data_IF_325961615529
#
_entry.id   IF_325961615529
#
_cell.length_a   1.000
_cell.length_b   1.000
_cell.length_c   1.000
_cell.angle_alpha   90.00
_cell.angle_beta   90.00
_cell.angle_gamma   90.00
#
_symmetry.space_group_name_H-M   'P 1'
#
loop_
_entity.id
_entity.type
_entity.pdbx_description
1 polymer ?
#
# COMPACT_ATOMS: atom_id res chain seq x y z
N UNK A 1 71.63 -50.25 22.63
CA UNK A 1 72.04 -49.41 22.82
C UNK A 1 72.09 -48.46 21.49
N UNK A 2 71.31 -46.68 21.98
CA UNK A 2 71.24 -45.80 21.43
C UNK A 2 69.75 -45.67 20.88
N UNK A 3 69.05 -44.61 21.19
CA UNK A 3 67.97 -44.18 20.88
C UNK A 3 67.95 -43.07 19.74
N UNK A 4 67.02 -43.01 18.86
CA UNK A 4 66.79 -42.11 18.18
C UNK A 4 65.35 -41.84 17.86
N UNK A 5 64.80 -41.23 18.69
CA UNK A 5 63.11 -40.49 18.18
C UNK A 5 63.27 -39.58 17.07
N UNK A 6 62.66 -38.96 15.85
CA UNK A 6 61.91 -38.05 15.37
C UNK A 6 60.73 -37.89 15.37
N UNK A 7 60.19 -37.08 16.43
CA UNK A 7 58.79 -36.54 16.35
C UNK A 7 58.62 -35.89 14.59
N UNK A 8 57.67 -35.69 13.99
CA UNK A 8 57.26 -34.49 13.63
C UNK A 8 55.90 -34.95 13.25
N UNK A 9 55.24 -33.99 14.02
CA UNK A 9 54.07 -33.73 14.23
C UNK A 9 53.68 -32.04 13.24
N UNK A 10 52.47 -32.51 12.72
CA UNK A 10 52.06 -31.60 11.23
C UNK A 10 50.76 -31.60 11.46
N UNK A 11 50.11 -30.70 12.95
CA UNK A 11 48.62 -30.65 12.97
C UNK A 11 48.82 -28.72 12.19
N UNK A 12 47.81 -29.11 11.07
CA UNK A 12 47.37 -27.98 10.79
C UNK A 12 45.99 -28.12 9.65
N UNK A 13 44.52 -28.12 10.86
CA UNK A 13 43.10 -28.03 10.88
C UNK A 13 42.98 -27.38 9.95
N UNK A 14 42.75 -27.50 8.58
CA UNK A 14 41.83 -26.51 7.92
C UNK A 14 40.31 -25.97 7.81
N UNK A 15 40.00 -25.39 8.94
CA UNK A 15 38.58 -25.14 9.53
C UNK A 15 37.88 -24.12 7.71
N UNK A 16 37.18 -25.12 7.44
CA UNK A 16 36.61 -24.59 5.97
C UNK A 16 35.25 -24.22 7.27
N UNK A 17 35.18 -22.64 6.93
CA UNK A 17 34.18 -21.89 7.32
C UNK A 17 32.86 -21.62 6.14
N UNK A 18 32.31 -22.57 5.50
CA UNK A 18 30.94 -22.84 4.91
C UNK A 18 30.20 -22.28 5.93
N UNK A 19 29.93 -20.64 5.60
CA UNK A 19 29.32 -20.02 6.13
C UNK A 19 27.46 -20.44 5.83
N UNK A 20 26.91 -21.18 6.43
CA UNK A 20 25.43 -21.30 6.56
C UNK A 20 24.79 -19.84 6.38
N UNK A 21 24.22 -19.67 4.84
CA UNK A 21 23.46 -18.06 4.45
C UNK A 21 22.00 -19.08 5.29
N UNK A 22 21.73 -18.74 6.67
CA UNK A 22 20.30 -19.04 6.21
C UNK A 22 18.82 -18.15 5.76
N UNK A 23 18.29 -18.41 4.60
CA UNK A 23 18.02 -18.11 3.87
C UNK A 23 16.37 -18.06 4.88
N UNK A 24 15.90 -16.55 5.45
CA UNK A 24 14.93 -16.34 6.37
C UNK A 24 13.50 -17.37 5.99
N UNK A 25 13.26 -18.52 5.77
CA UNK A 25 11.84 -18.83 5.22
C UNK A 25 10.84 -18.08 5.61
N UNK A 26 9.75 -17.23 4.44
CA UNK A 26 9.08 -16.21 4.81
C UNK A 26 7.74 -17.11 5.66
N UNK A 27 7.31 -16.37 6.79
CA UNK A 27 6.17 -16.64 7.22
C UNK A 27 4.93 -17.51 6.59
N UNK A 28 4.35 -18.83 6.77
CA UNK A 28 3.48 -19.49 5.68
C UNK A 28 2.47 -19.53 6.90
N UNK A 29 1.24 -19.40 5.83
CA UNK A 29 -0.34 -19.89 6.67
C UNK A 29 -0.40 -21.25 6.42
N UNK A 30 -1.04 -22.50 7.42
CA UNK A 30 -1.39 -23.01 7.13
C UNK A 30 -2.78 -23.63 6.76
N UNK A 31 -3.60 -23.81 6.00
CA UNK A 31 -4.49 -24.05 5.74
C UNK A 31 -5.38 -25.52 5.51
N UNK A 32 -6.28 -25.99 6.07
CA UNK A 32 -7.05 -27.24 5.48
C UNK A 32 -8.08 -27.61 4.50
N UNK A 33 -7.56 -28.02 3.59
CA UNK A 33 -8.32 -28.73 2.43
C UNK A 33 -9.15 -29.98 3.36
N UNK A 34 -11.16 -29.40 3.40
CA UNK A 34 -11.74 -30.62 3.60
C UNK A 34 -12.52 -30.85 2.55
N UNK A 35 -12.54 -32.49 2.36
CA UNK A 35 -13.64 -32.56 1.44
C UNK A 35 -14.54 -33.62 1.79
N UNK A 36 -15.59 -33.40 1.63
CA UNK A 36 -16.54 -34.17 2.33
C UNK A 36 -17.34 -35.69 1.72
N UNK A 37 -18.13 -36.22 2.30
CA UNK A 37 -18.52 -37.48 1.33
C UNK A 37 -19.77 -37.34 0.33
N UNK A 38 -19.74 -36.21 -0.04
CA UNK A 38 -20.52 -35.58 -1.03
C UNK A 38 -19.04 -35.42 -2.18
N UNK A 39 -18.25 -35.38 -1.37
CA UNK A 39 -17.00 -34.97 -2.73
C UNK A 39 -17.25 -33.04 -2.68
N UNK A 40 -17.42 -32.63 -1.85
CA UNK A 40 -17.72 -31.03 -1.96
C UNK A 40 -16.26 -30.60 -0.79
N UNK A 41 -15.56 -29.60 -1.38
CA UNK A 41 -14.20 -29.04 -1.45
C UNK A 41 -14.59 -27.91 -0.50
N UNK A 42 -14.04 -27.32 0.39
CA UNK A 42 -13.97 -26.33 1.64
C UNK A 42 -12.29 -26.39 1.98
N UNK A 43 -12.37 -25.15 2.20
CA UNK A 43 -10.60 -24.76 2.88
C UNK A 43 -11.34 -23.63 4.47
N UNK A 44 -10.42 -24.19 4.93
CA UNK A 44 -10.34 -23.75 6.17
C UNK A 44 -9.37 -23.68 7.32
N UNK A 45 -8.98 -22.84 8.32
CA UNK A 45 -8.21 -22.35 9.33
C UNK A 45 -8.35 -23.55 10.52
N UNK A 46 -9.15 -24.06 10.30
CA UNK A 46 -9.41 -25.31 11.50
C UNK A 46 -9.46 -26.78 11.30
N UNK A 47 -8.99 -27.79 12.07
CA UNK A 47 -8.99 -28.88 11.35
C UNK A 47 -10.21 -29.36 10.68
N UNK A 48 -10.64 -29.96 9.87
CA UNK A 48 -12.02 -30.87 9.07
C UNK A 48 -12.55 -31.54 10.02
N UNK A 49 -14.25 -31.68 10.15
CA UNK A 49 -15.18 -31.92 10.68
C UNK A 49 -15.38 -33.56 10.93
N UNK A 50 -15.26 -34.19 11.98
CA UNK A 50 -14.71 -35.79 11.50
C UNK A 50 -15.76 -36.62 10.33
N UNK A 51 -14.63 -37.50 9.74
CA UNK A 51 -15.61 -37.68 8.39
C UNK A 51 -15.32 -37.34 7.13
N UNK A 52 -14.66 -36.56 7.24
CA UNK A 52 -14.12 -35.27 5.72
C UNK A 52 -12.75 -35.89 5.74
N UNK A 53 -12.14 -36.26 4.27
CA UNK A 53 -10.90 -36.50 3.70
C UNK A 53 -9.81 -34.69 3.91
N UNK A 54 -8.89 -34.94 4.99
CA UNK A 54 -8.30 -33.72 5.04
C UNK A 54 -6.69 -34.00 4.11
N UNK A 55 -6.70 -32.59 4.03
CA UNK A 55 -5.10 -32.30 3.06
C UNK A 55 -4.67 -30.97 3.57
N UNK A 56 -3.34 -30.46 4.20
CA UNK A 56 -3.05 -29.24 4.55
C UNK A 56 -2.24 -28.91 3.58
N UNK A 57 -2.47 -27.64 3.22
CA UNK A 57 -2.00 -26.58 2.04
C UNK A 57 -1.35 -25.32 3.27
N UNK A 58 -0.13 -25.50 2.65
CA UNK A 58 0.95 -24.30 3.18
C UNK A 58 1.05 -23.24 2.05
N UNK A 59 -0.07 -22.24 2.39
CA UNK A 59 0.31 -21.04 1.65
C UNK A 59 1.29 -20.52 2.17
N UNK A 60 2.10 -20.20 0.70
CA UNK A 60 2.95 -19.64 1.15
C UNK A 60 2.73 -18.02 1.25
N UNK A 61 3.05 -17.00 2.15
CA UNK A 61 2.29 -15.58 1.94
C UNK A 61 3.24 -15.12 0.17
N UNK A 62 2.24 -14.32 -0.15
CA UNK A 62 2.64 -13.68 -1.24
C UNK A 62 3.75 -12.28 -0.48
N UNK A 63 5.16 -12.99 -1.18
CA UNK A 63 5.49 -11.48 -0.86
C UNK A 63 5.48 -10.43 -1.33
N UNK A 64 5.83 -9.56 -0.10
CA UNK A 64 5.49 -7.94 0.03
C UNK A 64 6.43 -7.98 -1.26
N UNK A 65 5.80 -7.61 -1.80
CA UNK A 65 6.59 -6.67 -3.45
C UNK A 65 6.73 -5.73 -2.71
N UNK A 66 7.61 -5.35 -2.45
CA UNK A 66 8.44 -3.85 -2.93
C UNK A 66 8.44 -3.30 -3.67
N UNK A 67 7.09 -2.38 -4.31
CA UNK A 67 6.51 -1.62 -5.43
C UNK A 67 7.64 -0.78 -5.81
N UNK A 68 8.96 -1.47 -6.22
CA UNK A 68 9.13 -0.65 -7.08
C UNK A 68 9.14 -0.89 -8.59
N UNK A 69 7.78 -0.20 -8.73
CA UNK A 69 7.80 -0.16 -10.15
C UNK A 69 9.18 0.32 -11.07
N UNK A 70 9.38 -0.74 -12.21
CA UNK A 70 10.22 -0.30 -12.97
C UNK A 70 10.45 1.03 -13.55
N UNK A 71 12.13 1.41 -12.93
CA UNK A 71 11.85 3.04 -13.27
C UNK A 71 11.97 3.01 -14.56
N UNK A 72 11.00 3.60 -15.04
CA UNK A 72 10.54 4.60 -16.07
C UNK A 72 12.13 5.13 -16.97
N UNK A 73 12.81 4.43 -18.03
CA UNK A 73 13.60 4.89 -18.82
C UNK A 73 13.67 6.55 -18.77
N UNK A 74 14.33 7.67 -18.64
CA UNK A 74 13.84 9.23 -18.40
C UNK A 74 13.07 9.04 -20.13
N UNK A 75 11.97 9.74 -20.61
CA UNK A 75 12.11 10.39 -21.96
C UNK A 75 12.74 11.39 -22.31
N UNK A 76 13.25 10.84 -23.57
CA UNK A 76 14.02 11.94 -24.43
C UNK A 76 13.44 12.94 -25.63
N UNK A 77 13.08 14.07 -25.15
CA UNK A 77 13.32 15.18 -26.07
C UNK A 77 13.24 14.68 -27.64
N UNK A 78 12.44 14.65 -28.62
CA UNK A 78 12.94 14.45 -30.01
C UNK A 78 13.32 15.36 -30.74
N UNK A 79 13.39 16.73 -30.38
CA UNK A 79 13.88 18.09 -30.71
C UNK A 79 14.98 18.45 -30.70
N UNK A 80 15.35 18.08 -28.94
CA UNK A 80 16.66 18.72 -28.23
C UNK A 80 17.40 17.68 -27.57
N UNK A 81 16.97 15.98 -27.73
CA UNK A 81 17.83 15.20 -27.20
C UNK A 81 17.96 14.80 -26.05
N UNK A 82 17.60 15.77 -25.18
CA UNK A 82 17.85 15.96 -23.71
C UNK A 82 16.74 15.21 -23.17
N UNK A 83 16.96 14.61 -21.76
CA UNK A 83 16.02 14.57 -20.73
C UNK A 83 14.71 15.29 -20.74
N UNK A 84 13.55 15.43 -20.97
CA UNK A 84 12.31 16.03 -20.45
C UNK A 84 12.28 15.58 -18.82
N UNK A 85 12.09 17.01 -18.54
CA UNK A 85 12.40 17.51 -17.32
C UNK A 85 10.74 16.66 -16.45
N UNK A 86 10.60 15.74 -16.29
CA UNK A 86 9.05 15.03 -15.66
C UNK A 86 8.38 16.13 -15.06
N UNK A 87 6.95 16.38 -15.87
CA UNK A 87 6.33 17.54 -15.77
C UNK A 87 5.93 17.07 -14.30
N UNK A 88 6.13 18.49 -12.71
CA UNK A 88 5.67 17.91 -11.96
C UNK A 88 4.08 17.90 -11.35
N UNK A 89 3.88 16.50 -10.88
CA UNK A 89 2.21 16.37 -10.96
C UNK A 89 1.96 17.47 -10.12
N UNK A 90 1.26 18.27 -10.20
CA UNK A 90 0.59 19.31 -9.52
C UNK A 90 -1.00 18.34 -8.63
N UNK A 91 -1.20 18.66 -7.66
CA UNK A 91 -2.26 18.62 -7.22
C UNK A 91 -3.22 20.26 -6.36
N UNK A 92 -4.39 20.23 -5.88
CA UNK A 92 -4.74 21.60 -5.41
C UNK A 92 -5.09 21.38 -4.06
N UNK A 93 -4.38 22.51 -3.18
CA UNK A 93 -4.82 22.69 -1.82
C UNK A 93 -6.54 23.87 -2.35
N UNK A 94 -7.50 23.18 -1.58
CA UNK A 94 -9.18 24.01 -1.71
C UNK A 94 -9.23 24.23 -0.45
N UNK A 95 -9.85 25.57 -0.66
CA UNK A 95 -10.39 26.49 0.71
C UNK A 95 -11.62 27.04 0.12
N UNK A 96 -12.87 26.25 1.44
CA UNK A 96 -13.90 27.19 2.00
C UNK A 96 -13.44 28.55 2.27
N UNK A 97 -14.54 29.48 2.04
CA UNK A 97 -14.69 30.92 2.17
C UNK A 97 -14.80 30.90 3.80
N UNK A 98 -15.68 29.60 4.46
CA UNK A 98 -15.11 29.22 6.16
C UNK A 98 -13.90 28.41 6.66
N UNK A 99 -12.85 28.82 5.58
CA UNK A 99 -11.23 27.76 6.58
C UNK A 99 -11.47 26.60 6.23
N UNK A 100 -12.32 25.58 5.47
CA UNK A 100 -12.11 24.32 5.48
C UNK A 100 -11.01 23.91 4.45
N UNK A 101 -10.01 22.82 4.61
CA UNK A 101 -9.16 22.86 3.65
C UNK A 101 -9.07 21.40 3.22
N UNK A 102 -8.82 21.20 1.82
CA UNK A 102 -9.35 19.97 1.58
C UNK A 102 -8.39 19.77 0.04
N UNK A 103 -7.61 18.73 -0.13
CA UNK A 103 -7.03 18.23 -1.35
C UNK A 103 -7.06 17.86 -2.66
N UNK A 104 -7.37 18.01 -3.49
CA UNK A 104 -7.73 17.77 -5.17
C UNK A 104 -6.40 17.32 -5.94
N UNK A 105 -7.12 15.93 -6.44
CA UNK A 105 -6.05 15.71 -7.44
C UNK A 105 -6.39 16.32 -8.94
N UNK A 106 -7.30 16.91 -9.24
CA UNK A 106 -7.79 18.18 -10.20
C UNK A 106 -7.65 19.27 -9.52
N UNK A 107 -8.26 20.31 -10.62
CA UNK A 107 -8.39 21.46 -10.35
C UNK A 107 -9.81 21.27 -9.49
N UNK A 108 -10.15 22.70 -8.26
CA UNK A 108 -10.69 22.87 -6.96
C UNK A 108 -12.41 22.99 -7.56
N UNK A 109 -12.98 22.09 -7.39
CA UNK A 109 -14.19 22.75 -7.64
C UNK A 109 -14.90 24.43 -7.29
N UNK A 110 -15.72 25.09 -8.05
CA UNK A 110 -15.70 26.14 -7.98
C UNK A 110 -17.11 26.77 -6.39
N UNK A 111 -17.18 25.62 -6.19
CA UNK A 111 -17.81 25.32 -4.99
C UNK A 111 -18.06 23.70 -4.39
N UNK A 112 -18.63 23.93 -3.06
CA UNK A 112 -19.08 22.55 -2.45
C UNK A 112 -20.08 22.82 -1.26
N UNK A 113 -21.02 21.76 -0.67
CA UNK A 113 -22.06 21.91 -0.21
C UNK A 113 -21.71 21.04 1.36
N UNK A 114 -21.44 22.07 2.36
CA UNK A 114 -21.25 21.81 3.74
C UNK A 114 -22.45 21.66 4.50
N UNK A 115 -22.18 20.60 5.56
CA UNK A 115 -23.59 20.28 6.06
C UNK A 115 -24.03 21.37 7.06
N UNK A 116 -25.34 21.74 7.30
CA UNK A 116 -25.50 22.57 8.33
C UNK A 116 -25.58 22.83 9.55
N UNK A 117 -24.34 23.16 10.47
CA UNK A 117 -24.41 22.73 11.86
C UNK A 117 -26.10 22.64 12.49
N UNK A 118 -25.94 21.60 13.20
CA UNK A 118 -27.33 20.64 13.95
C UNK A 118 -28.35 19.69 13.13
N UNK A 119 -27.49 19.22 12.02
CA UNK A 119 -28.25 18.37 10.98
C UNK A 119 -27.47 16.93 11.68
N UNK A 120 -28.41 16.26 12.36
CA UNK A 120 -28.31 15.07 12.97
C UNK A 120 -28.57 14.08 11.57
N UNK A 121 -26.75 13.72 11.15
CA UNK A 121 -26.92 12.83 10.45
C UNK A 121 -26.40 11.52 11.24
N UNK A 122 -27.09 10.89 11.77
CA UNK A 122 -27.56 9.19 11.88
C UNK A 122 -27.40 8.25 10.58
N UNK A 123 -26.13 8.17 10.23
CA UNK A 123 -25.63 6.95 9.44
C UNK A 123 -26.36 7.44 8.03
N UNK A 124 -26.32 8.54 7.43
CA UNK A 124 -26.77 8.35 6.10
C UNK A 124 -25.51 8.55 5.46
N UNK A 125 -24.36 7.69 4.83
CA UNK A 125 -23.89 7.99 3.66
C UNK A 125 -23.54 9.37 3.27
N UNK A 126 -22.10 10.01 3.76
CA UNK A 126 -21.20 11.08 3.58
C UNK A 126 -21.65 11.78 2.14
N UNK A 127 -22.35 11.45 0.95
CA UNK A 127 -22.87 11.45 -0.18
C UNK A 127 -23.96 12.64 -0.14
N UNK A 128 -24.92 12.08 1.15
CA UNK A 128 -26.15 12.62 0.80
C UNK A 128 -26.09 14.06 1.93
N UNK A 129 -25.47 14.37 2.77
CA UNK A 129 -25.07 15.37 3.65
C UNK A 129 -24.52 16.42 2.72
N UNK A 130 -24.21 16.14 1.70
CA UNK A 130 -23.65 16.99 0.46
C UNK A 130 -24.62 17.29 -0.41
N UNK A 131 -25.94 16.51 -0.55
CA UNK A 131 -26.83 17.24 -1.43
C UNK A 131 -27.76 18.21 -0.60
N UNK A 132 -28.25 18.54 0.52
CA UNK A 132 -28.43 19.24 1.02
C UNK A 132 -27.62 20.63 1.83
N UNK A 133 -26.33 20.11 1.55
CA UNK A 133 -25.66 21.36 2.48
C UNK A 133 -26.10 22.54 2.02
N UNK A 134 -25.25 23.69 2.70
CA UNK A 134 -25.27 24.98 2.09
C UNK A 134 -23.79 25.54 0.84
N UNK A 135 -24.24 25.84 -0.15
CA UNK A 135 -23.36 26.06 -0.97
C UNK A 135 -22.29 26.79 -0.58
N UNK A 136 -20.93 26.83 -0.79
CA UNK A 136 -19.75 27.56 -0.17
C UNK A 136 -18.87 27.55 -1.60
N UNK A 137 -18.18 28.51 -2.07
CA UNK A 137 -16.98 29.30 -2.68
C UNK A 137 -15.70 28.75 -2.05
N UNK A 138 -15.03 27.93 -3.33
CA UNK A 138 -13.80 27.51 -2.52
C UNK A 138 -12.75 28.09 -3.76
N UNK A 139 -11.81 28.52 -2.82
CA UNK A 139 -10.53 28.51 -4.01
C UNK A 139 -9.88 28.10 -3.95
N UNK A 140 -8.38 27.63 -4.66
CA UNK A 140 -7.69 27.12 -5.10
C UNK A 140 -6.22 27.26 -5.39
N UNK A 141 -5.29 26.84 -4.30
CA UNK A 141 -3.71 26.80 -4.83
C UNK A 141 -3.54 25.77 -5.54
N UNK A 142 -2.05 25.47 -6.64
CA UNK A 142 -1.62 24.63 -6.57
C UNK A 142 -0.71 23.83 -5.58
N UNK A 143 -0.48 22.81 -5.16
CA UNK A 143 0.21 22.45 -4.52
C UNK A 143 0.98 21.06 -5.00
N UNK A 144 2.19 20.48 -4.60
CA UNK A 144 3.22 19.51 -5.16
C UNK A 144 1.46 17.96 -4.71
N UNK A 145 1.88 17.12 -5.76
CA UNK A 145 1.03 15.96 -5.15
C UNK A 145 1.44 14.93 -4.17
N UNK A 146 3.25 15.32 -3.72
CA UNK A 146 3.37 14.22 -2.59
C UNK A 146 2.86 15.45 -0.92
N UNK A 147 2.87 16.59 -0.97
CA UNK A 147 2.14 17.39 -0.16
C UNK A 147 0.77 17.20 -0.12
N UNK A 148 0.27 16.94 -0.93
CA UNK A 148 -1.33 17.12 -0.67
C UNK A 148 -1.34 15.37 -0.65
N UNK A 149 -0.80 14.37 -0.95
CA UNK A 149 -1.19 13.24 -0.28
C UNK A 149 -0.89 12.79 0.99
N UNK A 150 0.44 13.44 1.72
CA UNK A 150 0.68 13.83 2.85
C UNK A 150 -0.43 14.75 3.92
N UNK A 151 -0.56 15.45 3.14
CA UNK A 151 -2.07 16.15 4.18
C UNK A 151 -3.26 15.32 4.03
N UNK A 152 -3.60 14.84 2.71
CA UNK A 152 -4.93 13.65 2.66
C UNK A 152 -4.49 12.95 3.83
N UNK A 153 -3.56 12.33 3.80
CA UNK A 153 -3.06 10.67 5.06
C UNK A 153 -3.47 11.51 6.20
N UNK A 154 -3.15 12.93 6.51
CA UNK A 154 -3.45 13.04 7.99
C UNK A 154 -5.19 13.07 8.28
N UNK A 155 -5.83 13.13 7.60
CA UNK A 155 -7.32 12.17 7.45
C UNK A 155 -8.46 13.07 8.77
N UNK A 156 -9.06 12.57 9.49
CA UNK A 156 -9.94 13.11 10.14
C UNK A 156 -9.28 14.82 10.95
N UNK A 157 -8.37 13.93 11.86
CA UNK A 157 -7.82 15.78 12.16
C UNK A 157 -8.02 17.03 11.56
N UNK A 158 -8.39 17.18 9.44
CA UNK A 158 -8.45 18.22 9.50
C UNK A 158 -10.28 18.51 9.11
N UNK A 159 -10.39 19.80 8.82
CA UNK A 159 -11.92 20.33 9.09
C UNK A 159 -11.97 20.14 7.29
N UNK A 160 -12.71 19.74 6.33
CA UNK A 160 -12.56 19.10 5.58
C UNK A 160 -12.15 18.10 4.69
N UNK A 161 -11.79 17.04 5.35
CA UNK A 161 -11.05 15.86 5.10
C UNK A 161 -11.72 15.27 4.09
N UNK A 162 -13.14 15.04 4.47
CA UNK A 162 -14.80 14.61 3.96
C UNK A 162 -14.67 14.87 2.09
N UNK A 163 -13.79 16.45 1.90
CA UNK A 163 -13.95 16.30 0.42
C UNK A 163 -12.56 16.01 -0.09
N UNK A 164 -11.62 15.46 0.67
CA UNK A 164 -10.36 15.47 -0.15
C UNK A 164 -10.55 14.23 -1.30
N UNK A 165 -9.95 13.86 -1.82
CA UNK A 165 -9.90 13.18 -3.39
C UNK A 165 -9.19 11.89 -2.96
N UNK A 166 -9.76 11.01 -2.10
CA UNK A 166 -9.39 9.55 -1.93
C UNK A 166 -9.25 8.47 -2.78
N UNK A 167 -8.60 8.20 -2.93
CA UNK A 167 -8.59 6.53 -3.92
C UNK A 167 -9.40 5.71 -3.28
N UNK A 168 -10.16 5.16 -3.66
CA UNK A 168 -11.11 4.37 -3.08
C UNK A 168 -10.43 2.77 -3.31
N UNK A 169 -11.16 1.54 -2.41
CA UNK A 169 -10.34 0.38 -2.64
C UNK A 169 -10.43 -0.11 -3.61
N UNK A 170 -11.15 0.24 -4.46
CA UNK A 170 -11.37 -0.42 -5.89
C UNK A 170 -10.18 0.17 -6.59
N UNK A 171 -9.75 1.60 -6.49
CA UNK A 171 -8.40 2.34 -7.47
C UNK A 171 -7.50 2.09 -6.79
N UNK A 172 -7.24 1.48 -5.34
CA UNK A 172 -6.12 1.22 -5.03
C UNK A 172 -6.09 0.09 -5.74
N UNK A 173 -6.65 -1.10 -5.36
CA UNK A 173 -6.46 -2.13 -6.05
C UNK A 173 -6.07 -2.48 -7.78
N UNK A 174 -6.34 -1.96 -8.35
CA UNK A 174 -6.21 -1.40 -10.08
C UNK A 174 -5.04 -0.41 -9.85
N UNK A 175 -4.56 -0.37 -8.62
CA UNK A 175 -3.45 0.47 -9.53
C UNK A 175 -3.44 2.41 -9.61
N UNK A 176 -4.75 2.58 -9.61
CA UNK A 176 -4.76 3.75 -10.03
C UNK A 176 -4.82 5.21 -8.74
N UNK A 177 -4.47 5.05 -7.40
CA UNK A 177 -4.14 5.64 -6.88
C UNK A 177 -2.78 7.16 -6.89
N UNK A 178 -3.25 7.56 -6.77
CA UNK A 178 -2.74 9.21 -7.14
C UNK A 178 -1.73 9.04 -6.20
N UNK A 179 -1.65 9.01 -5.20
CA UNK A 179 -0.88 9.40 -4.08
C UNK A 179 0.07 7.67 -3.69
N UNK A 180 -0.02 6.28 -4.84
CA UNK A 180 0.95 5.47 -4.75
C UNK A 180 1.70 5.49 -6.51
N UNK A 181 0.84 6.42 -7.27
CA UNK A 181 1.75 6.40 -8.52
C UNK A 181 2.86 7.64 -7.86
N UNK A 182 4.38 7.13 -8.46
CA UNK A 182 5.34 7.50 -8.49
C UNK A 182 6.19 8.34 -10.00
#
# INVERSE_FOLDING_TARGET
>A
MKKSLITSACLTAAWALCGTAAAAQPPSKTMFKCVDAAGVTTFQALPCTAGARQSEVKLREPAKESGAQPEQAPEIDPETGLPVEPKPLVSYECTTAQGWTFYKHRPCPPGVRVPTPGATTVDASDTLAATQGEWIRVSGAPVPRLEACRRIAEGPARKGHVFDDVATERDRAAGNDPCLQK
#
